data_IF_395699545802
#
_entry.id   IF_395699545802
#
_cell.length_a   1.000
_cell.length_b   1.000
_cell.length_c   1.000
_cell.angle_alpha   90.00
_cell.angle_beta   90.00
_cell.angle_gamma   90.00
#
_symmetry.space_group_name_H-M   'P 1'
#
loop_
_entity.id
_entity.type
_entity.pdbx_description
1 polymer ?
#
# COMPACT_ATOMS: atom_id res chain seq x y z
N UNK A 1 30.52 7.59 -4.29
CA UNK A 1 30.47 7.98 -3.21
C UNK A 1 28.59 7.22 -2.72
N UNK A 2 27.89 6.47 -1.52
CA UNK A 2 27.16 5.90 -1.73
C UNK A 2 25.77 7.37 -1.76
N UNK A 3 24.72 6.87 -2.48
CA UNK A 3 23.99 8.53 -2.62
C UNK A 3 22.27 7.40 -1.76
N UNK A 4 21.59 8.46 -1.16
CA UNK A 4 20.53 7.81 -1.12
C UNK A 4 20.61 8.14 0.61
N UNK A 5 21.57 7.67 1.00
CA UNK A 5 21.74 7.60 2.64
C UNK A 5 20.43 8.11 3.46
N UNK A 6 19.90 9.61 3.28
CA UNK A 6 18.96 10.56 3.89
C UNK A 6 17.55 10.20 3.26
N UNK A 7 17.69 9.16 2.60
CA UNK A 7 15.94 8.41 1.68
C UNK A 7 15.75 7.54 1.92
N UNK A 8 16.73 6.68 1.91
CA UNK A 8 16.78 5.15 1.81
C UNK A 8 16.66 4.75 3.30
N UNK A 9 15.60 4.13 3.61
CA UNK A 9 15.16 3.60 4.84
C UNK A 9 16.13 2.27 4.91
N UNK A 10 16.62 1.96 4.15
CA UNK A 10 17.69 0.31 4.70
C UNK A 10 19.17 1.37 4.75
N UNK A 11 19.72 2.31 4.18
CA UNK A 11 20.52 2.41 4.94
C UNK A 11 21.18 3.31 6.12
N UNK A 12 21.57 2.83 7.24
CA UNK A 12 22.08 3.43 8.40
C UNK A 12 22.98 4.66 8.38
N UNK A 13 21.91 5.31 8.87
CA UNK A 13 22.75 6.74 9.19
C UNK A 13 23.97 6.85 9.81
N UNK A 14 25.15 7.60 10.09
CA UNK A 14 26.30 7.53 10.76
C UNK A 14 26.68 6.97 12.09
N UNK A 15 25.63 7.09 12.68
CA UNK A 15 25.35 7.01 14.06
C UNK A 15 24.34 5.32 14.76
N UNK A 16 23.88 4.62 13.28
CA UNK A 16 23.46 3.25 13.36
C UNK A 16 24.26 1.96 13.04
N UNK A 17 23.85 0.88 14.01
CA UNK A 17 24.51 -0.31 13.33
C UNK A 17 24.33 -0.86 12.64
N UNK A 18 25.24 -1.06 11.82
CA UNK A 18 25.08 -2.20 10.57
C UNK A 18 24.52 -3.46 10.86
N UNK A 19 23.58 -3.81 10.83
CA UNK A 19 22.81 -5.20 10.92
C UNK A 19 23.41 -6.35 9.97
N UNK A 20 22.80 -6.24 8.63
CA UNK A 20 23.48 -6.56 7.65
C UNK A 20 24.28 -6.36 6.52
N UNK A 21 23.81 -7.26 5.63
CA UNK A 21 24.43 -6.95 3.93
C UNK A 21 24.15 -5.97 3.30
N UNK A 22 22.80 -5.84 3.28
CA UNK A 22 22.02 -4.45 2.76
C UNK A 22 22.18 -3.15 3.23
N UNK A 23 22.07 -3.48 4.40
CA UNK A 23 22.55 -1.56 5.24
C UNK A 23 23.98 -1.47 4.73
N UNK A 24 24.62 -2.13 3.95
CA UNK A 24 26.38 -1.76 3.84
C UNK A 24 26.40 -0.48 2.63
N UNK A 25 26.94 0.47 2.51
CA UNK A 25 26.84 1.65 1.72
C UNK A 25 27.32 1.35 0.44
N UNK A 26 27.05 1.44 -0.65
CA UNK A 26 27.58 1.01 -1.59
C UNK A 26 27.58 2.03 -2.61
N UNK A 27 28.84 2.36 -3.59
CA UNK A 27 28.74 3.04 -4.48
C UNK A 27 27.89 2.61 -5.52
N UNK A 28 26.87 3.45 -6.06
CA UNK A 28 26.05 2.74 -6.69
C UNK A 28 26.21 3.14 -8.37
N UNK A 29 26.08 2.48 -9.40
CA UNK A 29 26.55 2.09 -11.11
C UNK A 29 24.93 2.95 -11.35
N UNK A 30 25.16 3.34 -12.87
CA UNK A 30 24.45 4.41 -13.44
C UNK A 30 22.74 4.10 -13.29
N UNK A 31 22.44 2.76 -13.35
CA UNK A 31 20.93 2.31 -13.31
C UNK A 31 20.16 2.56 -11.99
N UNK A 32 21.23 2.34 -10.95
CA UNK A 32 21.14 2.54 -9.46
C UNK A 32 20.56 4.17 -9.08
N UNK A 33 21.55 4.80 -9.53
CA UNK A 33 21.37 6.29 -9.75
C UNK A 33 20.41 6.78 -10.37
N UNK A 34 19.71 6.15 -11.15
CA UNK A 34 18.76 6.76 -12.40
C UNK A 34 17.53 5.74 -11.70
N UNK A 35 17.22 5.03 -10.93
CA UNK A 35 16.14 4.04 -10.07
C UNK A 35 16.03 5.35 -8.93
N UNK A 36 17.26 5.51 -8.58
CA UNK A 36 16.91 6.60 -7.28
C UNK A 36 16.72 7.61 -7.59
N UNK A 37 16.95 8.50 -8.89
CA UNK A 37 16.58 10.01 -9.07
C UNK A 37 15.01 9.68 -9.30
N UNK A 38 14.32 8.71 -9.92
CA UNK A 38 13.08 8.68 -10.90
C UNK A 38 12.05 8.41 -8.67
N UNK A 39 12.54 7.70 -8.20
CA UNK A 39 12.39 7.20 -6.97
C UNK A 39 12.11 8.45 -5.69
N UNK A 40 13.16 9.91 -5.94
CA UNK A 40 12.64 10.57 -4.52
C UNK A 40 11.85 11.93 -5.97
N UNK A 41 11.72 11.57 -6.69
CA UNK A 41 10.36 12.49 -7.29
C UNK A 41 9.12 12.40 -6.80
N UNK A 42 8.68 11.57 -6.44
CA UNK A 42 7.87 11.07 -5.66
C UNK A 42 7.39 10.61 -4.74
N UNK A 43 8.93 10.07 -3.87
CA UNK A 43 8.68 9.52 -2.71
C UNK A 43 9.58 10.11 -2.10
N UNK A 44 10.34 11.22 -2.16
CA UNK A 44 10.95 12.12 -0.92
C UNK A 44 10.35 12.20 0.56
N UNK A 45 10.83 11.77 1.22
CA UNK A 45 10.39 12.11 2.65
C UNK A 45 10.18 13.81 2.65
N UNK A 46 9.71 14.02 3.45
CA UNK A 46 9.25 15.78 4.30
C UNK A 46 10.25 15.88 4.83
N UNK A 47 11.04 17.23 5.29
CA UNK A 47 11.90 17.41 6.65
C UNK A 47 13.15 18.04 6.43
N UNK A 48 13.80 18.08 7.37
CA UNK A 48 15.28 18.80 6.49
C UNK A 48 16.25 17.93 5.91
N UNK A 49 16.26 17.19 5.38
CA UNK A 49 16.91 16.11 4.91
C UNK A 49 17.55 16.57 2.92
N UNK A 50 17.49 18.45 3.15
CA UNK A 50 17.58 19.07 1.58
C UNK A 50 18.76 20.07 2.17
N UNK A 51 19.83 20.38 1.12
CA UNK A 51 20.69 21.31 1.12
C UNK A 51 19.36 22.66 0.53
N UNK A 52 20.13 23.84 1.97
CA UNK A 52 19.94 24.98 1.14
C UNK A 52 19.93 25.67 -0.03
N UNK A 53 19.41 25.52 -1.28
CA UNK A 53 19.45 26.45 -2.10
C UNK A 53 18.67 27.89 -1.90
N UNK A 54 19.02 28.81 -2.32
CA UNK A 54 17.82 30.42 -2.23
C UNK A 54 16.84 29.82 -3.31
N UNK A 55 15.75 30.30 -3.76
CA UNK A 55 14.65 30.01 -4.56
C UNK A 55 15.20 30.41 -6.08
N UNK A 56 14.84 30.00 -6.59
CA UNK A 56 15.43 29.87 -8.24
C UNK A 56 14.10 30.93 -8.76
N UNK A 57 13.49 30.65 -8.51
CA UNK A 57 11.95 31.42 -9.03
C UNK A 57 11.81 32.74 -8.69
N UNK A 58 11.89 33.93 -9.53
CA UNK A 58 11.18 35.54 -9.05
C UNK A 58 10.51 35.68 -8.72
N UNK A 59 10.32 36.10 -7.03
CA UNK A 59 8.83 36.29 -6.19
C UNK A 59 8.70 35.32 -5.24
N UNK A 60 9.56 34.17 -5.76
CA UNK A 60 9.72 33.17 -4.71
C UNK A 60 9.81 33.14 -3.23
N UNK A 61 9.29 33.69 -2.26
CA UNK A 61 9.49 34.48 -1.46
C UNK A 61 10.70 33.70 0.06
N UNK A 62 10.50 32.78 0.11
CA UNK A 62 11.15 31.99 0.21
C UNK A 62 11.06 30.35 0.13
N UNK A 63 12.48 29.52 0.09
CA UNK A 63 12.42 28.18 0.24
C UNK A 63 12.46 27.67 1.91
N UNK A 64 11.75 26.49 2.51
CA UNK A 64 11.56 26.35 3.78
C UNK A 64 13.14 25.82 4.30
N UNK A 65 13.50 25.77 5.77
CA UNK A 65 14.19 25.11 6.48
C UNK A 65 14.59 23.56 6.12
N UNK A 66 12.89 23.39 5.45
CA UNK A 66 12.66 21.76 5.30
C UNK A 66 11.58 21.88 4.42
N UNK A 67 11.67 20.79 3.64
CA UNK A 67 11.33 20.31 1.86
C UNK A 67 9.75 19.06 2.65
N UNK A 68 8.93 19.95 1.38
CA UNK A 68 7.45 19.63 1.68
C UNK A 68 7.73 17.72 1.35
N UNK A 69 6.61 16.77 1.60
CA UNK A 69 6.64 15.57 1.34
C UNK A 69 7.08 15.42 -0.42
N UNK A 70 7.23 14.20 -1.24
CA UNK A 70 6.78 13.87 -1.88
C UNK A 70 5.62 13.74 -2.36
N UNK A 71 4.95 13.72 -3.54
CA UNK A 71 3.48 13.50 -3.80
C UNK A 71 3.02 12.22 -3.63
N UNK A 72 3.43 11.77 -4.20
CA UNK A 72 2.91 10.16 -3.95
C UNK A 72 3.34 9.05 -2.44
N UNK A 73 3.94 9.95 -1.36
CA UNK A 73 3.88 9.59 -0.33
C UNK A 73 3.15 9.66 0.74
N UNK A 74 2.53 11.24 0.18
CA UNK A 74 1.70 12.17 1.15
C UNK A 74 2.29 12.46 2.79
N UNK A 75 0.99 12.91 3.57
CA UNK A 75 1.73 14.00 4.52
C UNK A 75 2.09 12.95 5.69
N UNK A 76 1.62 11.75 5.88
CA UNK A 76 1.48 11.46 7.64
C UNK A 76 1.46 9.81 7.37
N UNK A 77 1.38 8.99 6.66
CA UNK A 77 1.05 7.84 6.77
C UNK A 77 1.64 6.80 5.75
N UNK A 78 1.92 7.34 4.71
CA UNK A 78 2.04 6.83 3.51
C UNK A 78 0.74 6.51 2.51
N UNK A 79 0.49 6.63 1.31
CA UNK A 79 -0.33 6.27 0.12
C UNK A 79 -0.55 4.81 -0.30
N UNK A 80 -1.59 4.31 -0.24
CA UNK A 80 -1.95 3.10 -0.62
C UNK A 80 -1.90 3.43 -2.11
N UNK A 81 -1.00 2.77 -3.05
CA UNK A 81 -1.91 2.30 -4.74
C UNK A 81 -1.40 1.19 -5.30
N UNK A 82 -2.50 0.76 -6.13
CA UNK A 82 -2.47 -0.19 -6.55
C UNK A 82 -2.47 -0.06 -8.47
N UNK A 83 -1.61 -0.87 -8.75
CA UNK A 83 -2.00 -1.10 -10.06
C UNK A 83 -1.79 -2.83 -10.55
N UNK A 84 -1.83 -2.97 -12.01
CA UNK A 84 -1.91 -4.25 -12.99
C UNK A 84 -0.71 -4.50 -12.87
N UNK A 85 -0.54 -5.66 -12.66
CA UNK A 85 1.32 -6.72 -12.85
C UNK A 85 0.70 -7.90 -14.12
N UNK A 86 1.61 -7.65 -14.28
CA UNK A 86 1.89 -8.71 -16.04
C UNK A 86 3.09 -9.76 -15.41
N UNK A 87 2.61 -10.69 -16.82
CA UNK A 87 3.95 -11.70 -16.69
C UNK A 87 5.05 -11.58 -17.10
N UNK A 88 5.41 -10.25 -17.86
CA UNK A 88 6.55 -9.36 -17.92
C UNK A 88 6.52 -8.14 -18.03
N UNK A 89 7.63 -7.42 -17.84
CA UNK A 89 7.80 -6.15 -18.07
C UNK A 89 6.62 -5.20 -18.56
N UNK A 90 6.83 -5.17 -19.80
CA UNK A 90 6.39 -4.54 -21.09
C UNK A 90 5.12 -5.04 -20.71
N UNK A 91 4.20 -6.53 -20.52
CA UNK A 91 2.68 -6.76 -20.29
C UNK A 91 2.39 -5.29 -18.89
N UNK A 92 3.36 -5.54 -17.83
CA UNK A 92 2.74 -4.77 -16.85
C UNK A 92 2.86 -3.13 -17.18
N UNK A 93 3.84 -2.88 -18.02
CA UNK A 93 3.73 -1.37 -18.51
C UNK A 93 2.38 -0.97 -19.62
N UNK A 94 2.33 -2.01 -20.01
CA UNK A 94 0.99 -1.92 -21.46
C UNK A 94 -0.40 -2.37 -20.56
N UNK A 95 -0.67 -2.85 -19.48
CA UNK A 95 -2.05 -2.86 -18.70
C UNK A 95 -2.03 -1.80 -17.95
N UNK A 96 -0.88 -0.71 -17.83
CA UNK A 96 -1.25 -0.05 -16.78
C UNK A 96 -0.59 1.69 -18.19
N UNK A 97 -1.22 1.31 -19.17
CA UNK A 97 -0.86 2.60 -19.94
C UNK A 97 -2.04 3.26 -20.11
N UNK A 98 -2.58 4.56 -19.80
CA UNK A 98 -3.68 5.07 -20.08
C UNK A 98 -3.99 6.14 -21.54
N UNK A 99 -4.97 5.48 -22.27
CA UNK A 99 -5.00 6.43 -23.47
C UNK A 99 -5.19 7.94 -23.05
N UNK A 100 -5.27 8.70 -24.48
CA UNK A 100 -6.24 10.15 -24.44
C UNK A 100 -7.71 9.72 -23.71
N UNK A 101 -8.14 9.18 -24.14
CA UNK A 101 -9.37 9.35 -23.91
C UNK A 101 -9.70 8.67 -22.42
N UNK A 102 -9.19 7.79 -22.01
CA UNK A 102 -8.76 7.47 -20.27
C UNK A 102 -9.00 8.39 -19.68
N UNK A 103 -7.54 9.18 -20.04
CA UNK A 103 -7.17 10.63 -19.23
C UNK A 103 -8.33 11.59 -19.54
N UNK A 104 -9.23 12.00 -20.60
CA UNK A 104 -10.28 12.62 -20.36
C UNK A 104 -11.31 12.47 -19.31
N UNK A 105 -11.80 11.38 -19.34
CA UNK A 105 -12.56 11.40 -18.12
C UNK A 105 -12.07 11.82 -16.53
N UNK A 106 -10.85 11.89 -16.75
CA UNK A 106 -10.46 13.14 -15.48
C UNK A 106 -10.37 14.64 -16.06
N UNK A 107 -11.35 15.37 -15.64
CA UNK A 107 -11.49 17.05 -16.10
C UNK A 107 -10.25 17.81 -15.75
N UNK A 108 -9.23 17.15 -14.15
CA UNK A 108 -7.39 17.98 -14.15
C UNK A 108 -6.52 17.75 -15.58
N UNK A 109 -7.36 16.21 -16.09
CA UNK A 109 -6.53 16.09 -17.52
C UNK A 109 -6.93 16.28 -18.65
N UNK A 110 -7.68 16.73 -18.77
CA UNK A 110 -8.21 16.30 -20.12
C UNK A 110 -7.82 17.06 -21.05
N UNK A 111 -7.47 18.23 -21.11
CA UNK A 111 -6.23 19.44 -21.53
C UNK A 111 -4.56 19.01 -21.34
N UNK A 112 -4.36 18.00 -20.53
CA UNK A 112 -2.71 17.82 -20.17
C UNK A 112 -2.02 17.39 -21.61
N UNK A 113 -0.98 18.04 -22.02
CA UNK A 113 -0.89 18.03 -23.03
C UNK A 113 0.65 16.40 -22.89
N UNK A 114 0.77 15.96 -21.84
CA UNK A 114 1.95 14.96 -21.29
C UNK A 114 3.29 14.96 -21.43
N UNK A 115 3.46 16.12 -21.85
CA UNK A 115 4.93 16.64 -21.75
C UNK A 115 5.62 16.03 -20.34
N UNK A 116 6.45 15.27 -20.49
CA UNK A 116 7.24 14.90 -18.83
C UNK A 116 8.42 16.13 -18.73
N UNK A 117 9.01 15.95 -17.50
CA UNK A 117 9.89 17.23 -16.81
C UNK A 117 10.82 17.24 -17.84
N UNK A 118 11.85 16.23 -18.52
CA UNK A 118 12.97 15.90 -19.10
C UNK A 118 13.09 16.70 -20.05
N UNK A 119 11.74 16.70 -21.25
CA UNK A 119 11.65 17.19 -22.50
C UNK A 119 11.16 18.61 -22.20
N UNK A 120 10.59 19.55 -21.11
CA UNK A 120 10.72 20.49 -21.00
C UNK A 120 10.88 20.75 -19.36
N UNK A 121 12.08 20.76 -18.77
CA UNK A 121 12.35 21.28 -17.89
C UNK A 121 12.46 22.62 -17.04
N UNK A 122 11.14 22.82 -15.72
CA UNK A 122 11.35 23.81 -14.62
C UNK A 122 12.30 24.42 -14.71
N UNK A 123 13.05 25.52 -15.15
CA UNK A 123 13.67 26.96 -14.70
C UNK A 123 13.80 26.92 -12.90
N UNK A 124 12.91 26.69 -12.40
CA UNK A 124 12.33 26.73 -10.66
C UNK A 124 11.24 26.33 -10.08
N UNK A 125 10.70 26.65 -9.21
CA UNK A 125 9.57 26.63 -8.19
C UNK A 125 8.03 27.04 -8.42
N UNK A 126 8.27 27.77 -9.31
CA UNK A 126 7.00 28.32 -9.95
C UNK A 126 6.93 29.22 -10.64
N UNK A 127 8.06 28.75 -11.88
CA UNK A 127 7.37 29.04 -13.41
C UNK A 127 6.08 28.11 -14.12
N UNK A 128 6.47 28.80 -15.55
CA UNK A 128 5.33 28.78 -16.16
C UNK A 128 5.08 26.63 -15.97
N UNK A 129 5.44 26.32 -16.40
CA UNK A 129 6.27 24.41 -16.32
C UNK A 129 5.80 23.90 -15.05
N UNK A 130 6.60 24.11 -14.12
CA UNK A 130 6.24 23.79 -12.51
C UNK A 130 4.90 24.40 -12.14
N UNK A 131 4.24 24.81 -12.54
CA UNK A 131 3.10 25.37 -12.22
C UNK A 131 1.58 24.51 -13.10
N UNK A 132 2.04 24.35 -14.56
CA UNK A 132 1.33 23.03 -15.39
C UNK A 132 1.82 21.49 -14.35
N UNK A 133 3.24 21.56 -13.91
CA UNK A 133 3.45 20.15 -13.67
C UNK A 133 2.91 19.73 -12.25
N UNK A 134 2.37 20.96 -11.43
CA UNK A 134 1.65 20.82 -10.28
C UNK A 134 0.41 20.10 -10.62
N UNK A 135 -0.58 20.51 -11.77
CA UNK A 135 -1.19 19.52 -11.77
C UNK A 135 -2.02 19.21 -12.89
N UNK A 136 -0.85 18.32 -13.46
CA UNK A 136 -0.75 17.45 -14.52
C UNK A 136 -0.85 16.14 -14.24
N UNK A 137 -0.85 14.91 -15.40
CA UNK A 137 -0.77 13.61 -15.03
C UNK A 137 0.56 13.67 -15.41
N UNK A 138 1.49 13.94 -15.73
CA UNK A 138 3.26 13.66 -15.89
C UNK A 138 3.50 13.96 -14.30
N UNK A 139 3.12 15.30 -13.71
CA UNK A 139 3.36 15.21 -12.26
C UNK A 139 3.06 14.21 -11.30
N UNK A 140 2.32 13.26 -12.06
CA UNK A 140 1.74 12.43 -11.10
C UNK A 140 2.29 11.00 -11.21
N UNK A 141 3.44 10.90 -12.48
CA UNK A 141 4.35 9.79 -12.53
C UNK A 141 5.66 10.36 -12.01
N UNK A 142 5.99 11.51 -12.63
CA UNK A 142 7.64 12.15 -12.06
C UNK A 142 7.40 13.72 -11.79
N UNK A 143 7.13 13.69 -10.58
CA UNK A 143 6.73 15.10 -9.81
C UNK A 143 8.07 16.25 -9.56
N UNK A 144 9.15 15.96 -9.72
CA UNK A 144 10.51 16.70 -9.32
C UNK A 144 10.41 17.13 -8.20
N UNK A 145 9.63 16.85 -7.00
CA UNK A 145 9.54 17.41 -5.59
C UNK A 145 11.31 17.88 -5.20
N UNK A 146 11.89 17.43 -5.68
CA UNK A 146 13.15 17.49 -5.38
C UNK A 146 13.95 17.91 -6.82
N UNK A 147 14.76 18.81 -6.34
CA UNK A 147 15.92 19.35 -7.84
C UNK A 147 17.49 18.40 -7.37
N UNK A 148 17.56 17.78 -7.75
CA UNK A 148 18.73 17.27 -7.90
C UNK A 148 19.90 17.27 -8.60
N UNK A 149 21.04 17.21 -8.35
CA UNK A 149 22.25 17.56 -8.86
C UNK A 149 23.32 16.28 -8.55
N UNK A 150 23.48 15.31 -9.63
CA UNK A 150 25.00 14.36 -9.83
C UNK A 150 26.14 14.71 -9.34
N UNK A 151 26.99 15.06 -8.65
CA UNK A 151 28.24 15.01 -8.87
C UNK A 151 29.20 13.92 -8.63
N UNK A 152 30.98 14.28 -9.18
CA UNK A 152 31.49 13.26 -9.10
C UNK A 152 31.84 12.10 -7.58
N UNK A 153 31.52 13.42 -6.47
CA UNK A 153 31.97 12.76 -5.60
C UNK A 153 30.74 12.54 -4.46
N UNK A 154 29.82 12.82 -4.75
CA UNK A 154 28.10 12.95 -4.14
C UNK A 154 27.04 13.28 -4.94
N UNK A 155 26.22 13.83 -4.47
CA UNK A 155 24.41 14.40 -4.60
C UNK A 155 24.19 15.10 -4.15
N UNK A 156 23.47 16.31 -4.81
CA UNK A 156 23.61 17.23 -3.87
C UNK A 156 21.36 17.56 -4.67
N UNK A 157 20.64 17.45 -3.35
CA UNK A 157 19.48 17.82 -3.16
C UNK A 157 19.09 19.46 -2.71
N UNK A 158 17.92 19.33 -3.85
CA UNK A 158 17.20 20.41 -2.49
C UNK A 158 15.80 20.57 -2.92
N UNK A 159 14.80 21.44 -2.45
CA UNK A 159 13.52 21.44 -2.58
C UNK A 159 13.30 22.17 -4.02
N UNK A 160 12.31 21.32 -4.82
CA UNK A 160 11.46 21.15 -5.83
C UNK A 160 10.96 21.88 -6.04
N UNK A 161 9.70 21.10 -6.85
CA UNK A 161 8.20 21.70 -6.68
C UNK A 161 7.59 21.23 -5.99
N UNK A 162 6.83 22.22 -5.14
CA UNK A 162 6.15 21.87 -4.10
C UNK A 162 4.20 21.30 -4.49
N UNK A 163 4.10 20.16 -4.45
CA UNK A 163 2.51 19.39 -4.48
C UNK A 163 1.76 19.52 -4.10
N UNK A 164 0.31 20.11 -4.04
CA UNK A 164 -0.72 19.77 -3.46
C UNK A 164 -0.77 18.23 -2.44
N UNK A 165 -1.10 18.16 -1.15
CA UNK A 165 -1.42 17.36 -0.18
C UNK A 165 -3.29 16.51 -1.09
N UNK A 166 -3.27 15.55 -0.86
CA UNK A 166 -4.41 14.94 -0.77
C UNK A 166 -5.70 15.78 -0.48
N UNK A 167 -5.70 16.74 0.60
CA UNK A 167 -6.67 17.71 1.21
C UNK A 167 -6.85 18.83 0.63
N UNK A 168 -5.60 19.06 -0.20
CA UNK A 168 -5.50 20.28 -1.39
C UNK A 168 -6.01 19.81 -2.92
N UNK A 169 -6.58 18.87 -2.96
CA UNK A 169 -7.18 17.97 -3.80
C UNK A 169 -6.16 17.12 -4.86
N UNK A 170 -4.87 16.80 -4.36
CA UNK A 170 -3.96 15.74 -5.22
C UNK A 170 -4.81 14.29 -5.44
N UNK A 171 -4.52 14.23 -6.62
CA UNK A 171 -5.27 12.65 -7.06
C UNK A 171 -4.36 12.18 -7.86
N UNK A 172 -3.87 10.63 -7.35
CA UNK A 172 -3.18 10.31 -8.67
C UNK A 172 -3.63 9.02 -9.08
N UNK A 173 -3.96 8.38 -10.34
CA UNK A 173 -4.78 7.09 -10.58
C UNK A 173 -4.51 6.07 -10.19
N UNK A 174 -3.48 6.19 -9.79
CA UNK A 174 -3.30 4.59 -9.37
C UNK A 174 -3.40 4.60 -7.59
N UNK A 175 -3.91 5.61 -7.15
CA UNK A 175 -4.00 5.88 -5.75
C UNK A 175 -5.39 4.82 -5.38
N UNK A 176 -5.43 4.39 -4.40
CA UNK A 176 -6.35 4.28 -3.61
C UNK A 176 -7.31 4.84 -2.21
N UNK A 177 -8.50 4.83 -2.85
CA UNK A 177 -9.18 6.05 -2.37
C UNK A 177 -10.37 5.05 -1.40
N UNK A 178 -10.72 5.66 -0.21
CA UNK A 178 -11.85 5.02 0.58
C UNK A 178 -12.83 6.01 1.11
N UNK A 179 -14.13 5.46 0.20
CA UNK A 179 -15.27 6.91 -0.29
C UNK A 179 -14.53 7.79 -1.30
N UNK A 180 -15.43 9.17 -1.41
CA UNK A 180 -14.85 9.84 -2.32
C UNK A 180 -14.00 10.36 -2.33
N UNK A 181 -13.60 11.04 -1.12
CA UNK A 181 -12.63 12.32 -0.89
C UNK A 181 -11.82 12.18 -0.29
N UNK A 182 -11.44 10.81 0.86
CA UNK A 182 -10.87 9.89 1.77
C UNK A 182 -9.67 9.04 0.41
N UNK A 183 -8.15 9.58 1.52
CA UNK A 183 -7.08 8.47 0.82
C UNK A 183 -7.08 7.21 2.01
N UNK A 184 -7.22 6.37 1.25
CA UNK A 184 -6.70 4.97 1.74
C UNK A 184 -5.35 4.95 2.13
N UNK A 185 -4.51 5.26 3.42
CA UNK A 185 -2.95 5.13 3.90
C UNK A 185 -3.07 3.71 4.18
N UNK A 186 -1.66 3.67 4.09
CA UNK A 186 -1.34 2.29 4.52
C UNK A 186 -1.08 1.97 6.11
N UNK A 187 -1.36 0.80 6.09
CA UNK A 187 -1.60 0.14 7.37
C UNK A 187 -0.64 -1.63 7.62
N UNK A 188 -0.14 -0.78 8.53
CA UNK A 188 0.79 -2.38 8.61
C UNK A 188 0.11 -3.56 9.19
N UNK A 189 -1.14 -3.37 9.95
CA UNK A 189 -1.88 -4.40 10.77
C UNK A 189 -2.95 -5.05 9.57
N UNK A 190 -3.28 -4.27 8.76
CA UNK A 190 -4.24 -4.93 7.74
C UNK A 190 -3.38 -4.88 6.10
N UNK A 191 -3.19 -6.13 5.64
CA UNK A 191 -2.49 -6.20 4.15
C UNK A 191 -3.62 -5.58 3.23
N UNK A 192 -3.10 -5.09 1.96
CA UNK A 192 -4.18 -5.06 1.13
C UNK A 192 -4.77 -6.17 0.38
N UNK A 193 -4.81 -6.75 0.45
CA UNK A 193 -5.26 -8.32 -0.17
C UNK A 193 -6.51 -8.43 0.50
N UNK A 194 -6.89 -7.70 1.81
CA UNK A 194 -8.07 -7.58 2.89
C UNK A 194 -8.95 -7.01 2.50
N UNK A 195 -8.55 -6.20 0.73
CA UNK A 195 -9.92 -4.92 0.43
C UNK A 195 -10.02 -5.63 -0.92
N UNK A 196 -9.20 -6.98 -1.12
CA UNK A 196 -9.31 -7.04 -3.07
C UNK A 196 -11.00 -6.89 -3.21
N UNK A 197 -11.47 -8.08 -2.42
CA UNK A 197 -13.11 -7.56 -2.88
C UNK A 197 -13.66 -6.45 -3.19
N UNK A 198 -13.20 -5.60 -2.32
CA UNK A 198 -13.63 -3.87 -1.92
C UNK A 198 -12.94 -3.28 -3.12
N UNK A 199 -11.68 -3.17 -3.85
CA UNK A 199 -11.20 -3.07 -4.68
C UNK A 199 -11.70 -3.60 -6.03
N UNK A 200 -12.18 -3.96 -6.03
CA UNK A 200 -13.06 -5.26 -7.65
C UNK A 200 -14.12 -4.62 -7.42
N UNK A 201 -15.37 -4.27 -6.09
CA UNK A 201 -16.58 -4.32 -6.60
C UNK A 201 -17.01 -3.88 -7.27
N UNK A 202 -17.17 -2.31 -7.64
CA UNK A 202 -16.96 -1.67 -8.70
C UNK A 202 -17.20 -1.98 -9.96
N UNK A 203 -16.08 -2.72 -10.61
CA UNK A 203 -15.96 -3.45 -11.47
C UNK A 203 -16.78 -4.41 -11.87
N UNK A 204 -17.38 -5.39 -11.00
CA UNK A 204 -17.55 -6.67 -10.77
C UNK A 204 -18.91 -6.87 -10.54
N UNK A 205 -19.17 -6.28 -9.42
CA UNK A 205 -20.44 -6.18 -8.91
C UNK A 205 -21.41 -4.77 -8.96
N UNK A 206 -20.69 -3.84 -9.02
CA UNK A 206 -21.28 -2.18 -10.18
C UNK A 206 -21.87 -0.93 -7.80
N UNK A 207 -21.72 -2.17 -7.62
CA UNK A 207 -21.79 -1.43 -5.92
C UNK A 207 -20.01 -0.84 -5.44
N UNK A 208 -20.36 -0.09 -4.70
CA UNK A 208 -19.20 0.83 -3.83
C UNK A 208 -19.24 0.40 -2.46
N UNK A 209 -18.17 -0.39 -2.51
CA UNK A 209 -17.78 -1.00 -1.49
C UNK A 209 -17.13 0.29 -0.25
N UNK A 210 -16.65 1.43 -0.88
CA UNK A 210 -15.53 2.24 0.02
C UNK A 210 -14.54 2.60 0.00
N UNK A 211 -13.61 1.32 -1.09
CA UNK A 211 -12.77 1.27 -1.34
C UNK A 211 -12.54 1.22 -3.21
N UNK A 212 -11.79 2.29 -3.31
CA UNK A 212 -11.77 2.48 -5.01
C UNK A 212 -10.54 3.23 -5.79
N UNK A 213 -9.83 2.05 -6.67
CA UNK A 213 -8.56 2.89 -7.26
C UNK A 213 -9.27 3.35 -8.77
N UNK A 214 -8.84 4.32 -9.00
CA UNK A 214 -9.38 4.56 -10.49
C UNK A 214 -8.62 4.20 -11.93
N UNK A 215 -7.43 3.74 -11.89
CA UNK A 215 -7.18 3.38 -12.78
C UNK A 215 -6.98 1.74 -12.59
N UNK A 216 -7.36 0.72 -11.75
CA UNK A 216 -8.23 -0.39 -11.44
C UNK A 216 -9.09 -0.41 -12.30
N UNK A 217 -10.34 0.52 -11.78
CA UNK A 217 -11.41 0.55 -12.23
C UNK A 217 -11.90 0.45 -13.60
N UNK A 218 -11.28 1.60 -13.62
CA UNK A 218 -11.18 1.92 -15.49
C UNK A 218 -10.75 0.90 -16.86
N UNK A 219 -9.26 0.16 -16.17
CA UNK A 219 -8.59 -0.42 -16.91
C UNK A 219 -9.18 -1.94 -16.88
N UNK A 220 -9.59 -2.62 -15.76
CA UNK A 220 -10.14 -3.90 -15.16
C UNK A 220 -10.97 -4.49 -16.77
N UNK A 221 -11.76 -4.12 -17.02
CA UNK A 221 -12.64 -4.28 -18.37
C UNK A 221 -11.23 -4.54 -19.97
N UNK A 222 -10.41 -4.34 -19.98
CA UNK A 222 -9.77 -4.01 -21.19
C UNK A 222 -8.40 -5.04 -20.92
N UNK A 223 -8.07 -5.16 -19.34
CA UNK A 223 -7.09 -5.69 -18.78
C UNK A 223 -7.63 -7.70 -19.08
N UNK A 224 -8.86 -7.70 -18.75
CA UNK A 224 -9.61 -9.06 -18.50
C UNK A 224 -9.95 -9.57 -20.16
N UNK A 225 -9.72 -8.72 -20.87
CA UNK A 225 -10.04 -8.78 -22.72
C UNK A 225 -8.50 -9.45 -23.26
N UNK A 226 -7.61 -8.68 -23.30
CA UNK A 226 -6.56 -8.65 -22.93
C UNK A 226 -5.39 -9.62 -23.13
N UNK A 227 -5.32 -10.45 -21.72
CA UNK A 227 -4.32 -11.06 -20.94
C UNK A 227 -5.34 -12.45 -20.79
N UNK A 228 -4.60 -13.43 -20.65
CA UNK A 228 -5.30 -14.55 -19.63
C UNK A 228 -5.21 -14.44 -18.39
N UNK A 229 -4.13 -14.07 -17.31
CA UNK A 229 -4.05 -13.56 -16.38
C UNK A 229 -3.05 -12.42 -16.25
N UNK A 230 -3.81 -11.66 -15.00
CA UNK A 230 -2.80 -10.44 -14.56
C UNK A 230 -2.46 -10.56 -12.83
N UNK A 231 -1.81 -9.70 -12.44
CA UNK A 231 -1.70 -9.05 -11.10
C UNK A 231 -2.03 -7.87 -10.60
N UNK A 232 -2.86 -8.04 -9.53
CA UNK A 232 -2.75 -6.45 -8.98
C UNK A 232 -1.77 -6.56 -7.89
N UNK A 233 -1.39 -5.84 -7.91
CA UNK A 233 -0.08 -5.06 -6.93
C UNK A 233 -0.55 -4.12 -6.05
N UNK A 234 -0.87 -4.12 -4.91
CA UNK A 234 -1.06 -2.84 -4.17
C UNK A 234 0.28 -2.69 -2.93
N UNK A 235 0.62 -1.15 -2.57
CA UNK A 235 1.70 -1.31 -1.89
C UNK A 235 2.04 0.22 -1.89
N UNK A 236 2.98 0.65 -1.45
CA UNK A 236 3.89 1.82 -0.66
C UNK A 236 4.54 1.84 0.32
N UNK A 237 5.26 2.98 0.49
CA UNK A 237 5.88 3.06 1.98
C UNK A 237 4.96 3.46 3.33
N UNK A 238 5.38 2.68 4.39
CA UNK A 238 4.41 3.38 5.68
C UNK A 238 5.65 4.35 6.00
N UNK A 239 5.51 5.51 5.97
CA UNK A 239 6.16 7.01 6.92
C UNK A 239 5.25 7.47 8.27
N UNK A 240 6.12 7.27 9.14
CA UNK A 240 5.23 8.72 10.19
C UNK A 240 5.71 10.31 10.11
N UNK A 241 4.61 11.34 9.55
CA UNK A 241 4.98 12.60 9.73
C UNK A 241 4.90 12.96 11.30
N UNK A 242 5.86 14.00 11.57
CA UNK A 242 5.46 15.01 12.95
C UNK A 242 6.63 16.38 12.09
N UNK A 243 5.42 17.39 12.55
CA UNK A 243 5.91 18.69 12.47
C UNK A 243 7.09 18.87 11.14
N UNK A 244 6.16 18.25 9.85
CA UNK A 244 6.45 18.55 8.59
C UNK A 244 7.83 17.61 8.63
N UNK A 245 8.72 16.86 9.22
CA UNK A 245 9.58 15.74 9.42
C UNK A 245 8.71 14.80 9.01
N UNK A 246 9.19 14.17 7.92
CA UNK A 246 8.56 12.14 7.81
C UNK A 246 10.39 10.93 8.27
N UNK A 247 9.78 9.85 8.65
CA UNK A 247 10.90 8.66 8.54
C UNK A 247 10.13 7.69 8.71
N UNK A 248 10.59 6.86 8.57
CA UNK A 248 10.42 5.15 8.92
C UNK A 248 11.07 4.81 9.92
N UNK A 249 10.49 4.17 10.62
CA UNK A 249 10.58 4.03 12.35
C UNK A 249 10.18 2.94 12.58
N UNK A 250 10.87 2.00 13.40
CA UNK A 250 9.81 1.17 14.76
C UNK A 250 9.31 -0.27 13.71
N UNK A 251 8.13 -0.11 13.29
CA UNK A 251 7.47 -1.45 12.59
C UNK A 251 7.03 -0.56 11.14
N UNK A 252 7.42 0.33 11.25
CA UNK A 252 6.86 0.88 9.50
C UNK A 252 8.01 0.40 8.79
N UNK A 253 7.03 -0.23 7.59
CA UNK A 253 7.70 -0.27 6.43
C UNK A 253 7.18 -0.51 4.70
N UNK A 254 8.06 -0.77 4.03
CA UNK A 254 7.10 -1.24 2.81
C UNK A 254 5.95 -2.40 2.79
N UNK A 255 4.96 -2.02 1.84
CA UNK A 255 3.59 -3.17 1.69
C UNK A 255 3.94 -3.41 0.59
N UNK A 256 4.16 -4.66 -0.10
CA UNK A 256 4.19 -5.06 -0.85
C UNK A 256 3.28 -6.55 -1.07
N UNK A 257 1.86 -6.28 -1.78
CA UNK A 257 1.15 -7.28 -1.84
C UNK A 257 0.66 -7.04 -3.41
N UNK A 258 0.52 -9.27 -3.62
CA UNK A 258 0.44 -8.97 -5.40
C UNK A 258 -0.43 -10.43 -5.30
N UNK A 259 -1.48 -10.40 -6.25
CA UNK A 259 -2.69 -11.10 -5.95
C UNK A 259 -2.87 -11.80 -7.33
N UNK A 260 -3.21 -12.81 -8.23
CA UNK A 260 -2.44 -13.02 -9.26
C UNK A 260 -4.36 -13.75 -9.71
N UNK A 261 -4.85 -13.13 -10.77
CA UNK A 261 -6.25 -13.21 -11.08
C UNK A 261 -5.96 -14.00 -12.70
N UNK A 262 -7.18 -14.75 -12.63
CA UNK A 262 -7.56 -15.54 -13.79
C UNK A 262 -8.79 -14.75 -14.25
N UNK A 263 -8.68 -13.91 -16.22
CA UNK A 263 -9.24 -12.96 -16.66
C UNK A 263 -10.47 -14.09 -17.01
N UNK A 264 -10.56 -15.27 -17.46
CA UNK A 264 -11.43 -16.17 -17.63
C UNK A 264 -12.41 -16.14 -16.51
N UNK A 265 -12.12 -16.15 -15.17
CA UNK A 265 -13.10 -16.82 -13.88
C UNK A 265 -13.71 -15.51 -13.28
N UNK A 266 -13.02 -14.38 -13.93
CA UNK A 266 -13.55 -13.12 -12.96
C UNK A 266 -14.89 -12.85 -13.74
N UNK A 267 -15.64 -12.79 -12.86
CA UNK A 267 -17.10 -12.64 -12.88
C UNK A 267 -18.03 -12.64 -11.80
N UNK A 268 -19.21 -11.84 -12.15
CA UNK A 268 -20.06 -11.88 -10.73
C UNK A 268 -20.02 -12.72 -9.53
N UNK A 269 -20.57 -14.30 -10.45
CA UNK A 269 -20.19 -15.35 -9.71
C UNK A 269 -18.95 -15.43 -8.64
N UNK A 270 -17.62 -15.35 -9.59
CA UNK A 270 -16.99 -15.72 -8.54
C UNK A 270 -16.18 -14.50 -7.68
N UNK A 271 -16.88 -13.48 -7.78
CA UNK A 271 -16.82 -12.16 -7.17
C UNK A 271 -17.68 -12.60 -5.95
N UNK A 272 -19.05 -12.72 -6.11
CA UNK A 272 -19.74 -12.95 -4.88
C UNK A 272 -19.19 -14.04 -3.83
N UNK A 273 -18.68 -15.54 -4.70
CA UNK A 273 -17.53 -16.36 -3.70
C UNK A 273 -16.51 -15.73 -2.67
N UNK A 274 -16.01 -15.05 -3.79
CA UNK A 274 -14.91 -13.82 -3.01
C UNK A 274 -15.28 -13.49 -2.10
N UNK A 275 -16.40 -12.47 -1.92
CA UNK A 275 -17.01 -11.49 -0.80
C UNK A 275 -17.42 -12.90 0.34
N UNK A 276 -18.17 -13.75 0.23
CA UNK A 276 -18.46 -14.44 1.13
C UNK A 276 -17.15 -14.88 1.45
N UNK A 277 -16.05 -15.39 0.79
CA UNK A 277 -14.48 -16.02 1.70
C UNK A 277 -14.61 -15.04 2.75
N UNK A 278 -14.22 -13.19 2.30
CA UNK A 278 -13.90 -12.41 2.28
C UNK A 278 -14.53 -12.15 3.86
N UNK A 279 -15.77 -12.16 4.41
CA UNK A 279 -16.63 -12.01 4.97
C UNK A 279 -16.14 -13.16 6.25
N UNK A 280 -16.55 -14.49 5.95
CA UNK A 280 -16.11 -15.88 6.63
C UNK A 280 -14.78 -15.76 7.01
N UNK A 281 -13.99 -14.93 6.68
CA UNK A 281 -12.52 -14.40 7.00
C UNK A 281 -12.50 -13.93 8.03
N UNK A 282 -13.03 -12.29 8.06
CA UNK A 282 -13.43 -11.22 9.06
C UNK A 282 -14.07 -12.01 9.98
N UNK A 283 -14.95 -12.75 10.26
CA UNK A 283 -15.76 -13.20 11.21
C UNK A 283 -15.17 -13.96 11.96
N UNK A 284 -14.58 -15.19 11.65
CA UNK A 284 -13.50 -16.07 12.13
C UNK A 284 -12.63 -16.06 12.63
N UNK A 285 -11.61 -14.59 12.01
CA UNK A 285 -10.55 -13.86 13.04
C UNK A 285 -10.91 -13.21 13.97
N UNK A 286 -12.68 -12.36 14.46
CA UNK A 286 -13.10 -12.01 15.13
C UNK A 286 -13.30 -12.57 16.12
N UNK A 287 -13.80 -14.19 15.79
CA UNK A 287 -14.29 -15.00 16.75
C UNK A 287 -13.17 -15.17 17.87
N UNK A 288 -12.25 -15.38 16.85
CA UNK A 288 -11.02 -16.20 17.53
C UNK A 288 -10.18 -14.80 18.97
N UNK A 289 -10.49 -13.66 18.14
CA UNK A 289 -9.96 -12.40 19.21
C UNK A 289 -10.85 -12.66 20.58
N UNK A 290 -11.63 -12.37 20.29
CA UNK A 290 -13.28 -12.64 21.12
C UNK A 290 -12.85 -13.48 22.45
N UNK A 291 -12.86 -14.82 21.72
CA UNK A 291 -12.53 -15.99 22.33
C UNK A 291 -11.54 -15.88 23.06
N UNK A 292 -10.15 -15.48 22.60
CA UNK A 292 -8.67 -15.04 23.21
C UNK A 292 -8.67 -13.83 24.10
N UNK A 293 -9.90 -12.81 24.27
CA UNK A 293 -10.26 -11.79 25.08
C UNK A 293 -10.82 -11.94 26.01
N UNK A 294 -11.89 -12.87 25.98
CA UNK A 294 -12.76 -13.24 27.11
C UNK A 294 -12.18 -14.21 27.96
N UNK A 295 -11.00 -15.34 27.38
CA UNK A 295 -10.23 -15.78 28.27
C UNK A 295 -9.41 -15.29 28.99
N UNK A 296 -8.78 -14.16 28.96
CA UNK A 296 -7.65 -13.37 29.51
C UNK A 296 -8.57 -12.19 30.46
N UNK A 297 -9.70 -12.22 30.14
CA UNK A 297 -10.58 -11.25 31.53
C UNK A 297 -11.19 -12.12 32.12
N UNK A 298 -11.50 -13.24 31.96
CA UNK A 298 -11.60 -14.70 33.53
C UNK A 298 -10.54 -14.74 34.15
N UNK A 299 -9.41 -14.48 33.52
CA UNK A 299 -8.02 -15.09 34.67
C UNK A 299 -7.78 -13.63 34.92
N UNK A 300 -7.83 -12.41 34.66
CA UNK A 300 -7.74 -11.31 35.05
C UNK A 300 -6.27 -10.94 34.61
N UNK A 301 -5.60 -11.41 33.38
CA UNK A 301 -4.53 -11.06 32.37
C UNK A 301 -5.19 -9.90 31.81
N UNK A 302 -5.44 -9.02 31.63
CA UNK A 302 -5.90 -7.61 30.99
C UNK A 302 -4.96 -6.98 30.72
N UNK A 303 -3.73 -6.80 30.89
CA UNK A 303 -2.18 -6.62 30.59
C UNK A 303 -1.55 -6.68 29.56
N UNK A 304 -2.11 -8.23 29.04
CA UNK A 304 -1.58 -8.88 27.48
C UNK A 304 -2.47 -8.26 26.48
N UNK A 305 -1.92 -8.23 25.52
CA UNK A 305 -2.27 -7.91 23.65
C UNK A 305 -2.42 -8.85 23.41
N UNK A 306 -2.62 -10.25 23.69
CA UNK A 306 -2.32 -11.62 23.06
C UNK A 306 -3.47 -11.59 22.25
N UNK A 307 -4.54 -11.23 22.48
CA UNK A 307 -5.92 -11.34 21.46
C UNK A 307 -6.04 -10.76 20.15
N UNK A 308 -4.57 -9.73 20.13
CA UNK A 308 -4.30 -8.88 18.57
C UNK A 308 -2.96 -9.37 18.17
N UNK A 309 -1.87 -10.42 19.08
CA UNK A 309 -1.62 -11.31 18.77
C UNK A 309 -1.60 -12.34 17.99
N UNK A 310 -2.84 -13.16 18.83
CA UNK A 310 -3.58 -14.32 18.04
C UNK A 310 -4.17 -13.98 16.87
N UNK A 311 -4.81 -12.09 16.57
CA UNK A 311 -5.70 -12.05 15.44
C UNK A 311 -4.49 -11.94 13.98
N UNK A 312 -3.52 -11.19 14.87
CA UNK A 312 -2.35 -10.96 13.77
C UNK A 312 -1.68 -12.40 13.10
N UNK A 313 -1.33 -13.66 14.20
CA UNK A 313 -1.15 -14.78 13.55
C UNK A 313 -2.06 -15.77 13.28
N UNK A 314 -3.52 -15.24 12.89
CA UNK A 314 -3.97 -15.56 11.83
C UNK A 314 -4.05 -14.72 10.74
N UNK A 315 -4.15 -13.79 10.43
CA UNK A 315 -4.10 -13.08 9.23
C UNK A 315 -2.57 -13.54 8.66
N UNK A 316 -2.02 -13.22 9.21
CA UNK A 316 -0.51 -14.00 8.39
C UNK A 316 -0.75 -15.17 8.19
N UNK A 317 -1.42 -16.29 8.46
CA UNK A 317 -1.78 -17.55 8.31
C UNK A 317 -2.24 -17.36 6.67
N UNK A 318 -3.65 -16.49 6.62
CA UNK A 318 -4.19 -16.58 5.62
C UNK A 318 -3.22 -15.59 4.70
N UNK A 319 -2.68 -14.79 4.52
CA UNK A 319 -2.33 -14.29 3.67
C UNK A 319 -0.95 -15.29 2.79
N UNK A 320 -0.43 -16.70 3.78
CA UNK A 320 0.13 -17.18 2.65
C UNK A 320 -0.76 -18.50 2.22
N UNK A 321 -2.30 -18.53 2.23
CA UNK A 321 -2.85 -19.23 1.67
C UNK A 321 -3.77 -18.46 0.76
N UNK A 322 -3.91 -16.74 0.68
CA UNK A 322 -4.39 -16.49 0.33
C UNK A 322 -4.92 -16.53 -1.48
N UNK A 323 -3.78 -16.75 -2.28
CA UNK A 323 -3.70 -17.10 -3.56
C UNK A 323 -4.93 -18.71 -3.53
N UNK A 324 -4.65 -19.35 -2.74
CA UNK A 324 -5.40 -20.72 -3.26
C UNK A 324 -7.04 -20.46 -2.91
N UNK A 325 -7.22 -19.49 -1.84
CA UNK A 325 -8.50 -19.03 -1.57
C UNK A 325 -8.85 -18.29 -3.18
N UNK A 326 -8.73 -17.51 -3.67
CA UNK A 326 -8.47 -16.73 -4.97
C UNK A 326 -8.88 -17.42 -5.98
N UNK A 327 -7.96 -18.58 -5.72
CA UNK A 327 -8.09 -20.01 -7.50
C UNK A 327 -9.51 -20.64 -6.51
N UNK A 328 -9.81 -21.15 -5.53
CA UNK A 328 -10.77 -21.57 -5.09
C UNK A 328 -11.90 -21.20 -5.26
N UNK A 329 -12.47 -20.23 -5.49
CA UNK A 329 -13.45 -18.92 -5.99
C UNK A 329 -13.74 -19.53 -6.97
N UNK A 330 -13.03 -20.04 -7.86
CA UNK A 330 -13.65 -20.72 -9.26
C UNK A 330 -13.99 -21.69 -9.45
N UNK A 331 -13.69 -22.65 -8.23
CA UNK A 331 -13.86 -23.93 -7.61
C UNK A 331 -14.58 -24.15 -6.78
N UNK A 332 -15.39 -24.00 -6.15
CA UNK A 332 -16.13 -24.02 -4.64
C UNK A 332 -16.07 -25.40 -4.40
N UNK A 333 -15.65 -26.45 -4.62
CA UNK A 333 -15.85 -27.64 -4.07
C UNK A 333 -14.41 -27.75 -3.27
N UNK A 334 -14.17 -27.13 -3.90
CA UNK A 334 -12.04 -26.96 -2.88
C UNK A 334 -12.19 -26.33 -1.04
N UNK A 335 -12.89 -25.29 -1.12
CA UNK A 335 -13.50 -24.04 -0.31
C UNK A 335 -13.59 -24.82 1.27
N UNK A 336 -14.09 -25.58 1.14
CA UNK A 336 -14.54 -26.61 2.45
C UNK A 336 -13.40 -26.79 3.06
N UNK A 337 -12.50 -27.74 2.37
CA UNK A 337 -11.11 -28.19 2.89
C UNK A 337 -10.37 -27.05 2.88
N UNK A 338 -10.05 -25.98 2.62
CA UNK A 338 -9.31 -24.59 3.08
C UNK A 338 -10.14 -24.42 4.17
N UNK A 339 -10.98 -23.40 3.93
CA UNK A 339 -12.25 -23.57 5.43
C UNK A 339 -11.62 -24.41 6.31
N UNK A 340 -11.84 -25.70 6.43
CA UNK A 340 -10.93 -26.49 7.81
C UNK A 340 -9.86 -26.29 8.30
N UNK A 341 -9.00 -26.72 7.20
CA UNK A 341 -7.55 -26.30 7.21
C UNK A 341 -7.61 -25.29 7.79
N UNK A 342 -8.07 -23.70 7.79
CA UNK A 342 -8.11 -22.58 8.88
C UNK A 342 -8.29 -22.63 10.24
N UNK A 343 -9.92 -23.16 10.01
CA UNK A 343 -10.42 -23.37 11.39
C UNK A 343 -9.63 -23.97 11.89
N UNK A 344 -8.41 -25.46 11.61
CA UNK A 344 -8.42 -25.99 12.43
C UNK A 344 -6.69 -25.21 12.97
N UNK A 345 -6.42 -24.11 12.12
CA UNK A 345 -5.05 -23.12 12.58
C UNK A 345 -5.74 -21.96 13.89
N UNK A 346 -7.00 -21.74 13.30
CA UNK A 346 -7.38 -20.93 14.33
C UNK A 346 -7.24 -21.43 15.88
N UNK A 347 -8.01 -22.50 15.78
CA UNK A 347 -8.24 -23.98 17.11
C UNK A 347 -7.12 -23.79 17.73
N UNK A 348 -5.87 -24.31 17.02
CA UNK A 348 -4.29 -24.32 17.53
C UNK A 348 -3.96 -22.84 17.90
N UNK A 349 -4.32 -21.59 17.18
CA UNK A 349 -4.21 -20.74 17.67
C UNK A 349 -4.58 -20.24 19.37
N UNK A 350 -5.67 -20.53 19.32
CA UNK A 350 -6.32 -20.15 20.63
C UNK A 350 -5.72 -21.03 21.82
N UNK A 351 -5.62 -22.23 21.73
CA UNK A 351 -4.97 -23.37 22.27
C UNK A 351 -3.19 -22.97 22.96
N UNK A 352 -2.35 -22.23 21.47
CA UNK A 352 -1.55 -21.89 22.00
C UNK A 352 -0.96 -20.78 23.01
N UNK A 353 -2.55 -19.59 22.61
CA UNK A 353 -2.33 -18.26 23.54
C UNK A 353 -3.39 -18.69 24.61
N UNK A 354 -3.95 -19.39 25.23
CA UNK A 354 -5.43 -19.29 26.32
C UNK A 354 -4.42 -21.15 27.24
N UNK A 355 -3.73 -20.70 27.68
CA UNK A 355 -3.06 -22.38 28.88
C UNK A 355 -4.20 -22.81 28.87
N UNK A 356 -3.92 -24.25 29.36
CA UNK A 356 -5.16 -25.10 29.88
C UNK A 356 -4.42 -26.06 31.14
N UNK A 357 -2.90 -25.72 31.63
CA UNK A 357 -2.45 -26.43 32.55
C UNK A 357 -2.92 -26.70 33.66
N UNK A 358 -3.99 -25.26 34.34
CA UNK A 358 -4.46 -25.44 35.85
C UNK A 358 -5.90 -25.65 35.59
N UNK A 359 -6.28 -26.31 36.61
CA UNK A 359 -8.01 -26.41 36.68
C UNK A 359 -8.77 -24.60 36.34
N UNK A 360 -8.13 -24.27 37.09
CA UNK A 360 -8.59 -22.74 36.31
C UNK A 360 -8.55 -22.39 35.35
N UNK A 361 -7.19 -22.73 34.75
CA UNK A 361 -7.72 -22.36 33.12
C UNK A 361 -7.75 -23.64 32.50
N UNK A 362 -8.40 -24.66 32.81
CA UNK A 362 -9.21 -25.23 31.84
C UNK A 362 -10.72 -25.09 32.01
N UNK A 363 -11.41 -24.64 32.92
CA UNK A 363 -12.65 -24.35 33.49
C UNK A 363 -13.07 -23.03 32.18
N UNK A 364 -11.91 -21.68 32.38
CA UNK A 364 -12.59 -20.76 31.57
C UNK A 364 -11.85 -21.22 30.07
N UNK A 365 -10.16 -22.25 29.58
CA UNK A 365 -10.68 -22.46 28.10
C UNK A 365 -11.67 -22.96 27.65
N UNK A 366 -12.38 -24.17 28.48
CA UNK A 366 -13.48 -24.85 27.75
C UNK A 366 -14.78 -23.82 27.61
N UNK A 367 -15.10 -23.15 28.73
CA UNK A 367 -16.12 -22.19 28.37
C UNK A 367 -15.70 -20.61 27.59
N UNK A 368 -14.42 -20.30 26.93
CA UNK A 368 -14.37 -19.34 26.00
C UNK A 368 -13.73 -20.11 24.70
N UNK A 369 -13.87 -21.47 24.47
CA UNK A 369 -13.49 -22.64 23.43
C UNK A 369 -14.56 -21.77 22.08
N UNK A 370 -13.68 -21.12 20.86
CA UNK A 370 -14.48 -20.93 19.98
C UNK A 370 -15.13 -21.69 19.03
N UNK A 371 -16.32 -21.79 18.54
CA UNK A 371 -17.16 -22.83 17.77
C UNK A 371 -17.34 -21.59 16.45
N UNK A 372 -16.44 -22.13 15.79
CA UNK A 372 -16.29 -21.83 14.44
C UNK A 372 -17.37 -22.10 13.62
N UNK A 373 -17.84 -23.46 13.58
CA UNK A 373 -19.03 -24.45 12.64
C UNK A 373 -20.19 -23.90 13.00
N UNK A 374 -21.02 -23.34 14.33
CA UNK A 374 -21.99 -22.65 15.06
C UNK A 374 -22.31 -21.24 14.58
N UNK A 375 -21.00 -20.41 14.75
CA UNK A 375 -21.25 -18.85 14.61
C UNK A 375 -21.00 -18.96 13.22
N UNK A 376 -20.25 -19.38 12.24
CA UNK A 376 -20.45 -18.70 10.65
C UNK A 376 -21.47 -19.60 10.09
N UNK A 377 -22.66 -20.63 10.78
CA UNK A 377 -23.99 -20.36 9.86
C UNK A 377 -24.84 -19.47 10.32
N UNK A 378 -24.66 -18.68 11.53
CA UNK A 378 -25.54 -17.71 11.49
C UNK A 378 -25.44 -16.41 11.16
N UNK A 379 -24.14 -16.24 10.34
CA UNK A 379 -24.40 -15.52 9.54
C UNK A 379 -23.99 -15.23 7.86
N UNK A 380 -24.28 -16.89 7.79
CA UNK A 380 -24.18 -17.01 6.09
C UNK A 380 -25.82 -16.94 5.46
#
# INVERSE_FOLDING_TARGET
MPIGRPYHPDIPSDNDTVINQMQLNRIPNDAQKALFLVSIMNYSFGGKRVSYIPPLSEGFDSKGKSAKSGPSLGNYNGYMQSCFWGNTVLETVWLNLLTRWELSQFPQWEKDELIPPWEEMPEGEDDEVARRLKSSYMGTLVGLSRFVLLQKEGVLYAEGIQYPSHKEGWREPFMTLRGEDKVNFLDMGRKPWRNLDALLSLSLSTVDRGITCPQIQMLLPRTRKAVSSFGLYSGGLKVRGNAGDQSVKQTDDFINSLIWLDSQVLGQEWFQTLEAEMKWLETTAFILKRCVSNYLKELKEIKSSLEEVAEGDFWRYCESIFQDIVYACDSPDRLPSIRQSLIRYAEGLYDTYCGHETARQIVSWVKHRPNFRLETKKEG
#
